data_IF_714384405324
#
_entry.id   IF_714384405324
#
_cell.length_a   1.000
_cell.length_b   1.000
_cell.length_c   1.000
_cell.angle_alpha   90.00
_cell.angle_beta   90.00
_cell.angle_gamma   90.00
#
_symmetry.space_group_name_H-M   'P 1'
#
loop_
_entity.id
_entity.type
_entity.pdbx_description
1 polymer ?
#
# COMPACT_ATOMS: atom_id res chain seq x y z
N UNK A 1 4.25 -7.03 -17.26
CA UNK A 1 4.07 -5.39 -18.04
C UNK A 1 5.37 -6.36 -19.10
N UNK A 2 5.22 -5.55 -20.93
CA UNK A 2 6.00 -6.20 -21.22
C UNK A 2 7.22 -5.39 -21.28
N UNK A 3 8.27 -6.14 -20.74
CA UNK A 3 9.83 -5.38 -20.69
C UNK A 3 10.29 -5.61 -22.53
N UNK A 4 10.71 -4.26 -22.89
CA UNK A 4 11.56 -4.15 -24.14
C UNK A 4 12.48 -3.85 -23.60
N UNK A 5 13.84 -4.77 -24.45
CA UNK A 5 15.10 -4.45 -24.27
C UNK A 5 15.74 -3.59 -25.64
N UNK A 6 16.06 -2.22 -24.79
CA UNK A 6 16.49 -1.21 -26.08
C UNK A 6 17.79 -2.00 -26.33
N UNK A 7 17.99 -1.22 -28.19
CA UNK A 7 19.20 -1.58 -28.74
C UNK A 7 19.95 -0.41 -27.77
N UNK A 8 21.15 -0.25 -27.97
CA UNK A 8 22.14 0.69 -27.64
C UNK A 8 21.93 1.87 -28.43
N UNK A 9 21.90 1.52 -29.79
CA UNK A 9 21.43 2.76 -30.36
C UNK A 9 20.02 3.64 -30.39
N UNK A 10 19.11 2.43 -29.62
CA UNK A 10 17.98 3.49 -29.03
C UNK A 10 18.37 4.22 -27.43
N UNK A 11 19.03 4.11 -26.64
CA UNK A 11 19.47 4.09 -25.75
C UNK A 11 20.14 5.70 -26.33
N UNK A 12 20.85 5.67 -26.68
CA UNK A 12 21.96 6.89 -27.34
C UNK A 12 21.26 8.00 -27.81
N UNK A 13 19.79 7.83 -28.28
CA UNK A 13 18.87 8.59 -29.15
C UNK A 13 18.49 9.24 -27.86
N UNK A 14 17.74 8.37 -26.93
CA UNK A 14 17.01 9.24 -25.65
C UNK A 14 18.33 9.77 -24.92
N UNK A 15 19.33 9.40 -24.18
CA UNK A 15 20.70 9.83 -23.86
C UNK A 15 20.86 11.73 -24.45
N UNK A 16 20.50 11.52 -26.10
CA UNK A 16 21.00 12.50 -26.37
C UNK A 16 19.56 13.27 -26.46
N UNK A 17 18.49 13.10 -26.06
CA UNK A 17 17.13 14.16 -25.42
C UNK A 17 17.93 14.95 -23.92
N UNK A 18 18.24 13.73 -22.91
CA UNK A 18 18.21 13.73 -21.84
C UNK A 18 19.41 15.06 -21.60
N UNK A 19 20.81 15.27 -22.89
CA UNK A 19 22.06 15.60 -22.35
C UNK A 19 21.06 17.20 -22.70
N UNK A 20 19.96 17.74 -23.23
CA UNK A 20 19.55 19.14 -23.43
C UNK A 20 18.80 19.59 -21.97
N UNK A 21 18.20 19.18 -21.35
CA UNK A 21 17.79 19.40 -19.96
C UNK A 21 18.75 19.95 -19.03
N UNK A 22 18.23 20.77 -18.63
CA UNK A 22 18.49 21.32 -16.71
C UNK A 22 18.98 20.66 -16.06
N UNK A 23 19.80 20.94 -15.67
CA UNK A 23 20.43 20.09 -14.31
C UNK A 23 19.58 19.42 -13.13
N UNK A 24 18.40 20.45 -12.58
CA UNK A 24 17.11 20.40 -11.66
C UNK A 24 16.40 19.08 -12.56
N UNK A 25 15.97 18.88 -13.92
CA UNK A 25 15.58 18.13 -14.69
C UNK A 25 16.47 16.81 -14.43
N UNK A 26 17.25 16.72 -14.91
CA UNK A 26 18.12 15.40 -15.07
C UNK A 26 18.34 14.79 -13.81
N UNK A 27 18.00 15.64 -12.11
CA UNK A 27 18.77 15.12 -11.17
C UNK A 27 17.32 14.28 -11.07
N UNK A 28 15.90 14.83 -10.77
CA UNK A 28 14.92 14.45 -10.94
C UNK A 28 14.16 13.42 -11.77
N UNK A 29 14.81 13.23 -12.52
CA UNK A 29 14.69 11.78 -13.56
C UNK A 29 15.78 10.77 -12.97
N UNK A 30 16.83 11.05 -12.50
CA UNK A 30 17.51 10.03 -12.21
C UNK A 30 16.75 9.67 -10.80
N UNK A 31 16.20 10.53 -10.12
CA UNK A 31 15.50 9.86 -8.72
C UNK A 31 14.13 8.80 -9.09
N UNK A 32 13.37 9.30 -10.08
CA UNK A 32 12.50 8.57 -10.61
C UNK A 32 12.78 7.38 -11.23
N UNK A 33 13.39 7.08 -12.28
CA UNK A 33 14.55 6.11 -12.96
C UNK A 33 14.75 5.39 -11.71
N UNK A 34 15.87 5.80 -10.52
CA UNK A 34 15.87 4.59 -8.87
C UNK A 34 14.41 4.25 -8.70
N UNK A 35 13.92 5.20 -8.13
CA UNK A 35 12.31 4.50 -7.46
C UNK A 35 11.69 3.33 -8.74
N UNK A 36 12.15 4.00 -10.33
CA UNK A 36 11.53 2.88 -10.65
C UNK A 36 12.02 1.32 -10.76
N UNK A 37 13.38 1.21 -10.38
CA UNK A 37 14.17 -0.07 -10.29
C UNK A 37 14.15 -0.83 -9.26
N UNK A 38 13.85 0.00 -7.87
CA UNK A 38 13.69 -0.47 -6.98
C UNK A 38 11.90 -0.63 -6.66
N UNK A 39 11.85 -1.73 -7.23
CA UNK A 39 10.16 -2.61 -6.76
C UNK A 39 9.91 -2.05 -5.48
N UNK A 40 9.06 -1.23 -5.16
CA UNK A 40 8.40 -0.77 -4.33
C UNK A 40 7.87 -2.24 -3.69
N UNK A 41 8.89 -2.89 -2.84
CA UNK A 41 7.72 -4.10 -2.23
C UNK A 41 7.28 -3.27 -1.36
N UNK A 42 5.78 -3.80 -1.67
CA UNK A 42 4.55 -3.41 -1.27
C UNK A 42 4.70 -2.54 -0.39
N UNK A 43 5.04 -1.45 0.36
CA UNK A 43 5.28 -0.64 1.93
C UNK A 43 4.20 -1.83 2.38
N UNK A 44 4.74 -2.09 3.48
CA UNK A 44 4.32 -3.09 4.20
C UNK A 44 2.79 -2.52 4.83
N UNK A 45 1.87 -2.46 4.19
CA UNK A 45 0.75 -1.30 4.46
C UNK A 45 -0.30 -2.23 5.85
N UNK A 46 0.82 -2.08 6.94
CA UNK A 46 -0.33 -2.60 8.31
C UNK A 46 -1.49 -1.89 8.10
N UNK A 47 -2.49 -2.50 8.31
CA UNK A 47 -3.67 -1.64 8.61
C UNK A 47 -3.84 -1.13 9.55
N UNK A 48 -2.84 -1.68 10.51
CA UNK A 48 -2.81 -1.10 12.05
C UNK A 48 -2.54 0.38 12.39
N UNK A 49 -1.19 0.70 10.87
CA UNK A 49 -1.10 2.08 10.78
C UNK A 49 -1.73 3.10 10.50
N UNK A 50 -3.16 2.79 9.62
CA UNK A 50 -4.00 3.78 9.59
C UNK A 50 -4.10 4.62 10.89
N UNK A 51 -5.03 6.04 10.51
CA UNK A 51 -5.94 6.87 11.80
C UNK A 51 -7.08 5.93 11.75
N UNK A 52 -7.21 5.65 13.12
CA UNK A 52 -8.32 5.15 13.24
C UNK A 52 -8.32 3.87 13.93
N UNK A 53 -7.23 3.26 13.17
CA UNK A 53 -7.46 1.90 13.45
C UNK A 53 -7.64 1.11 15.01
N UNK A 54 -8.47 0.01 14.90
CA UNK A 54 -9.32 -0.44 16.03
C UNK A 54 -8.03 -1.41 16.63
N UNK A 55 -7.76 -0.69 17.87
CA UNK A 55 -6.88 -1.84 18.90
C UNK A 55 -7.95 -2.33 20.25
N UNK A 56 -7.52 -3.54 20.16
CA UNK A 56 -8.68 -4.42 21.50
C UNK A 56 -7.99 -5.27 21.85
N UNK A 57 -7.78 -5.71 23.28
CA UNK A 57 -7.16 -6.26 23.95
C UNK A 57 -7.63 -8.15 23.46
N UNK A 58 -9.43 -7.77 23.23
CA UNK A 58 -9.79 -8.95 23.42
C UNK A 58 -9.52 -9.76 21.64
N UNK A 59 -9.76 -10.98 21.72
CA UNK A 59 -9.65 -11.77 20.57
C UNK A 59 -11.10 -11.92 19.47
N UNK A 60 -11.01 -11.96 18.56
CA UNK A 60 -12.15 -11.56 17.80
C UNK A 60 -12.66 -12.71 17.77
N UNK A 61 -12.45 -13.86 18.70
CA UNK A 61 -13.29 -14.55 18.78
C UNK A 61 -14.84 -14.30 20.00
N UNK A 62 -13.72 -13.53 20.96
CA UNK A 62 -13.85 -13.12 22.11
C UNK A 62 -15.66 -11.28 22.00
N UNK A 63 -14.90 -11.06 20.73
CA UNK A 63 -15.88 -10.14 20.13
C UNK A 63 -16.71 -10.51 19.57
N UNK A 64 -16.76 -11.51 18.80
CA UNK A 64 -17.79 -12.15 17.73
C UNK A 64 -19.00 -12.22 18.87
N UNK A 65 -18.33 -13.28 20.01
CA UNK A 65 -18.80 -14.02 20.52
C UNK A 65 -20.11 -13.47 21.59
N UNK A 66 -19.33 -12.01 22.42
CA UNK A 66 -20.31 -11.03 23.11
C UNK A 66 -21.29 -10.24 21.82
N UNK A 67 -21.00 -9.91 20.61
CA UNK A 67 -21.87 -9.41 19.64
C UNK A 67 -23.30 -10.58 19.58
N UNK A 68 -22.84 -11.83 19.27
CA UNK A 68 -23.89 -13.12 19.35
C UNK A 68 -24.27 -12.92 20.28
N UNK A 69 -24.03 -12.77 21.85
CA UNK A 69 -24.31 -13.19 22.84
C UNK A 69 -25.35 -11.84 23.50
N UNK A 70 -25.33 -10.56 23.10
CA UNK A 70 -26.07 -9.57 22.90
C UNK A 70 -27.07 -9.15 21.95
N UNK A 71 -27.02 -10.50 20.72
CA UNK A 71 -28.24 -10.17 20.03
C UNK A 71 -29.61 -11.53 20.43
N UNK A 72 -28.72 -12.38 21.16
CA UNK A 72 -29.97 -13.23 22.11
C UNK A 72 -30.87 -12.83 22.62
N UNK A 73 -31.90 -12.33 22.34
CA UNK A 73 -33.12 -12.13 23.40
C UNK A 73 -33.27 -12.67 24.61
N UNK A 74 -32.92 -12.47 25.92
CA UNK A 74 -32.97 -12.96 26.91
C UNK A 74 -34.31 -12.50 27.10
N UNK A 75 -35.35 -13.28 26.54
CA UNK A 75 -36.78 -13.74 27.06
C UNK A 75 -36.27 -13.88 28.22
N UNK A 76 -35.49 -13.25 29.41
CA UNK A 76 -36.38 -12.97 30.56
C UNK A 76 -38.11 -12.96 30.56
N UNK A 77 -38.34 -14.41 30.91
CA UNK A 77 -39.77 -14.71 31.69
C UNK A 77 -40.14 -13.58 32.21
N UNK A 78 -41.44 -12.74 32.14
CA UNK A 78 -41.66 -11.99 33.21
C UNK A 78 -43.12 -12.85 33.85
N UNK A 79 -42.69 -13.14 35.05
CA UNK A 79 -43.82 -13.84 35.85
C UNK A 79 -44.13 -13.01 36.25
N UNK A 80 -45.74 -13.24 35.87
CA UNK A 80 -46.90 -12.15 36.38
C UNK A 80 -47.75 -13.32 37.65
#
# INVERSE_FOLDING_TARGET
MMSLALSNSTIEKYFGFLTKLDNFSKKKLIIKLTESIELNEDKNFKLDSLYGAWEDSRSSDDIIKEIRDSRVDKNNLVDF
#
